data_IF_061427610957
#
_entry.id   IF_061427610957
#
_cell.length_a   1.000
_cell.length_b   1.000
_cell.length_c   1.000
_cell.angle_alpha   90.00
_cell.angle_beta   90.00
_cell.angle_gamma   90.00
#
_symmetry.space_group_name_H-M   'P 1'
#
loop_
_entity.id
_entity.type
_entity.pdbx_description
1 polymer ?
#
# COMPACT_ATOMS: atom_id res chain seq x y z
N UNK A 1 9.43 15.48 29.58
CA UNK A 1 10.22 14.38 28.25
C UNK A 1 11.38 13.56 28.56
N UNK A 2 10.47 12.64 29.25
CA UNK A 2 11.73 11.79 29.47
C UNK A 2 11.03 10.27 29.89
N UNK A 3 10.11 9.92 28.62
CA UNK A 3 9.78 8.83 29.22
C UNK A 3 9.44 8.26 28.04
N UNK A 4 10.54 8.17 26.62
CA UNK A 4 10.46 7.82 25.45
C UNK A 4 11.74 6.25 25.81
N UNK A 5 12.88 6.92 26.40
CA UNK A 5 13.97 6.02 26.46
C UNK A 5 14.26 4.83 27.65
N UNK A 6 13.17 5.22 29.00
CA UNK A 6 13.15 4.02 29.82
C UNK A 6 11.84 3.07 29.36
N UNK A 7 10.90 3.26 28.94
CA UNK A 7 10.14 2.37 27.96
C UNK A 7 11.25 1.36 27.13
N UNK A 8 12.00 1.99 26.11
CA UNK A 8 12.53 1.57 25.25
C UNK A 8 13.73 0.90 25.76
N UNK A 9 13.95 0.31 27.11
CA UNK A 9 14.65 -0.60 28.07
C UNK A 9 13.92 -1.68 28.68
N UNK A 10 12.79 -1.61 28.62
CA UNK A 10 11.79 -2.66 29.40
C UNK A 10 10.74 -3.63 28.23
N UNK A 11 10.82 -3.12 27.18
CA UNK A 11 10.34 -3.67 25.83
C UNK A 11 11.22 -4.68 25.30
N UNK A 12 11.09 -5.70 26.08
CA UNK A 12 11.94 -6.85 25.60
C UNK A 12 11.40 -7.30 24.13
N UNK A 13 12.57 -6.67 23.52
CA UNK A 13 12.52 -7.25 22.11
C UNK A 13 12.46 -8.66 22.10
N UNK A 14 11.22 -8.98 21.08
CA UNK A 14 10.34 -9.66 20.34
C UNK A 14 11.75 -10.48 19.86
N UNK A 15 12.55 -11.68 20.49
CA UNK A 15 13.68 -11.78 19.69
C UNK A 15 13.19 -12.94 18.37
N UNK A 16 12.75 -12.29 17.29
CA UNK A 16 11.84 -12.91 16.39
C UNK A 16 12.93 -13.05 15.38
N UNK A 17 14.23 -13.44 15.67
CA UNK A 17 15.17 -14.54 14.60
C UNK A 17 16.14 -15.24 15.27
N UNK A 18 15.72 -15.34 16.66
CA UNK A 18 16.42 -16.22 16.72
C UNK A 18 15.67 -17.97 17.00
N UNK A 19 14.45 -17.34 16.85
CA UNK A 19 13.40 -18.76 16.93
C UNK A 19 12.73 -18.75 15.87
N UNK A 20 13.61 -18.93 14.80
CA UNK A 20 13.28 -19.52 13.24
C UNK A 20 14.13 -20.92 12.59
N UNK A 21 14.23 -21.61 14.29
CA UNK A 21 14.29 -22.79 14.23
C UNK A 21 13.50 -23.55 15.43
N UNK A 22 12.33 -22.50 15.85
CA UNK A 22 11.05 -23.34 16.61
C UNK A 22 9.94 -23.42 15.49
N UNK A 23 9.34 -25.07 15.68
CA UNK A 23 8.15 -25.32 14.99
C UNK A 23 7.40 -24.13 14.47
N UNK A 24 7.24 -24.13 12.79
CA UNK A 24 6.49 -23.12 12.56
C UNK A 24 4.97 -23.00 12.26
N UNK A 25 4.63 -23.58 13.75
CA UNK A 25 2.94 -24.18 13.96
C UNK A 25 2.19 -22.86 14.58
N UNK A 26 2.65 -21.96 14.81
CA UNK A 26 1.95 -20.67 15.33
C UNK A 26 2.17 -19.24 15.23
N UNK A 27 1.69 -18.57 14.53
CA UNK A 27 1.33 -16.77 13.69
C UNK A 27 0.26 -17.55 12.82
N UNK A 28 -1.06 -18.13 13.34
CA UNK A 28 -2.09 -17.75 12.58
C UNK A 28 -2.77 -16.89 11.62
N UNK A 29 -2.09 -16.55 10.82
CA UNK A 29 -2.96 -15.48 9.44
C UNK A 29 -4.34 -15.77 9.96
N UNK A 30 -5.05 -14.87 10.56
CA UNK A 30 -6.36 -15.01 10.90
C UNK A 30 -7.50 -14.16 9.72
N UNK A 31 -8.46 -14.42 9.92
CA UNK A 31 -9.61 -13.80 9.06
C UNK A 31 -9.42 -12.36 8.92
N UNK A 32 -9.06 -12.00 10.28
CA UNK A 32 -9.41 -10.53 10.66
C UNK A 32 -7.84 -9.91 10.12
N UNK A 33 -6.67 -10.75 9.97
CA UNK A 33 -5.44 -10.32 8.87
C UNK A 33 -5.77 -9.94 7.65
N UNK A 34 -6.36 -11.51 7.37
CA UNK A 34 -6.26 -11.19 5.90
C UNK A 34 -7.35 -10.24 5.45
N UNK A 35 -8.53 -9.38 6.15
CA UNK A 35 -9.34 -9.18 5.79
C UNK A 35 -8.77 -7.94 5.68
N UNK A 36 -8.12 -7.29 6.47
CA UNK A 36 -6.89 -6.05 6.74
C UNK A 36 -6.13 -5.81 5.93
N UNK A 37 -5.53 -6.58 5.22
CA UNK A 37 -4.67 -7.02 4.03
C UNK A 37 -5.10 -6.56 3.07
N UNK A 38 -6.68 -7.31 2.64
CA UNK A 38 -7.51 -7.37 1.64
C UNK A 38 -7.75 -5.48 1.28
N UNK A 39 -8.35 -4.55 2.53
CA UNK A 39 -8.37 -3.31 2.73
C UNK A 39 -7.39 -2.80 2.11
N UNK A 40 -6.19 -2.91 2.62
CA UNK A 40 -4.71 -2.47 1.80
C UNK A 40 -5.00 -2.58 0.42
N UNK A 41 -5.13 -3.35 -0.35
CA UNK A 41 -5.49 -3.44 -2.00
C UNK A 41 -6.19 -2.43 -2.24
N UNK A 42 -7.78 -2.65 -1.55
CA UNK A 42 -8.98 -2.41 -2.19
C UNK A 42 -9.15 -0.70 -1.38
N UNK A 43 -9.19 -0.36 -0.03
CA UNK A 43 -9.68 0.84 0.26
C UNK A 43 -8.94 2.15 0.01
N UNK A 44 -7.99 2.15 -0.25
CA UNK A 44 -7.63 2.90 -1.00
C UNK A 44 -7.89 3.72 -2.31
N UNK A 45 -8.56 2.26 -2.98
CA UNK A 45 -8.67 3.03 -4.77
C UNK A 45 -10.35 3.28 -4.11
N UNK A 46 -11.20 2.57 -3.70
CA UNK A 46 -12.07 3.05 -2.95
C UNK A 46 -12.82 4.47 -2.79
N UNK A 47 -11.69 4.62 -1.52
CA UNK A 47 -11.56 6.25 -0.75
C UNK A 47 -11.27 7.45 -1.35
N UNK A 48 -10.29 6.88 -2.66
CA UNK A 48 -9.69 7.81 -3.29
C UNK A 48 -9.52 7.73 -5.01
N UNK A 49 -10.20 7.47 -5.46
CA UNK A 49 -10.46 7.04 -6.71
C UNK A 49 -10.15 7.87 -7.90
N UNK A 50 -10.32 8.95 -7.41
CA UNK A 50 -9.67 10.21 -8.25
C UNK A 50 -8.36 10.24 -8.65
N UNK A 51 -8.07 10.42 -7.49
CA UNK A 51 -5.90 10.07 -7.36
C UNK A 51 -5.66 9.15 -7.99
N UNK A 52 -6.33 7.87 -7.74
CA UNK A 52 -5.79 6.58 -8.98
C UNK A 52 -5.76 6.76 -10.35
N UNK A 53 -6.86 7.89 -10.92
CA UNK A 53 -7.46 8.35 -12.39
C UNK A 53 -8.71 7.24 -12.60
N UNK A 54 -9.27 6.64 -11.97
CA UNK A 54 -10.70 6.26 -12.01
C UNK A 54 -11.71 7.34 -12.35
N UNK A 55 -12.38 6.85 -12.87
CA UNK A 55 -13.54 7.90 -13.33
C UNK A 55 -14.87 7.63 -13.77
N UNK A 56 -15.38 6.29 -13.35
CA UNK A 56 -16.41 5.28 -13.29
C UNK A 56 -16.70 4.71 -12.54
N UNK A 57 -17.88 4.48 -11.87
CA UNK A 57 -18.41 3.65 -11.06
C UNK A 57 -17.90 2.20 -11.29
N UNK A 58 -17.96 1.55 -12.87
CA UNK A 58 -18.10 0.27 -13.34
C UNK A 58 -16.47 -0.29 -13.14
N UNK A 59 -15.51 0.77 -13.50
CA UNK A 59 -14.19 0.12 -13.01
C UNK A 59 -13.63 0.20 -12.11
N UNK A 60 -14.05 0.85 -10.99
CA UNK A 60 -14.06 0.48 -9.45
C UNK A 60 -14.77 -0.82 -9.11
N UNK A 61 -16.07 -0.98 -9.43
CA UNK A 61 -16.76 -2.36 -8.90
C UNK A 61 -16.06 -3.62 -9.94
N UNK A 62 -15.52 -3.15 -11.20
CA UNK A 62 -15.06 -5.05 -11.52
C UNK A 62 -13.69 -4.99 -10.92
N UNK A 63 -12.95 -3.82 -10.29
CA UNK A 63 -11.70 -4.09 -9.61
C UNK A 63 -12.23 -4.70 -8.41
N UNK A 64 -12.87 -3.89 -7.65
CA UNK A 64 -13.09 -4.84 -6.71
C UNK A 64 -13.83 -6.42 -6.50
N UNK A 65 -15.15 -6.42 -7.64
CA UNK A 65 -14.96 -7.79 -8.24
C UNK A 65 -13.90 -8.96 -8.02
N UNK A 66 -13.03 -8.67 -8.89
CA UNK A 66 -11.63 -9.57 -8.95
C UNK A 66 -11.05 -9.45 -7.42
N UNK A 67 -11.01 -8.59 -6.67
CA UNK A 67 -10.44 -8.72 -5.46
C UNK A 67 -11.36 -9.54 -4.47
N UNK A 68 -13.13 -9.94 -4.66
CA UNK A 68 -13.66 -10.51 -4.08
C UNK A 68 -13.55 -11.63 -4.18
N UNK A 69 -12.83 -12.46 -5.70
CA UNK A 69 -12.53 -13.75 -6.24
C UNK A 69 -11.15 -13.96 -5.28
N UNK A 70 -10.42 -13.32 -5.61
CA UNK A 70 -8.95 -13.26 -5.14
C UNK A 70 -9.09 -13.66 -3.68
N UNK A 71 -10.01 -12.76 -3.02
CA UNK A 71 -9.70 -12.88 -1.15
C UNK A 71 -10.67 -13.94 -1.26
N UNK A 72 -11.70 -15.22 -1.82
CA UNK A 72 -12.10 -16.45 -1.92
C UNK A 72 -10.88 -17.28 -2.07
N UNK A 73 -10.13 -17.21 -3.10
CA UNK A 73 -9.18 -17.69 -3.56
C UNK A 73 -7.70 -18.18 -2.33
N UNK A 74 -7.98 -16.82 -1.45
CA UNK A 74 -6.14 -16.84 0.06
C UNK A 74 -7.45 -17.37 0.96
N UNK A 75 -8.62 -17.59 0.45
CA UNK A 75 -9.36 -18.32 2.03
C UNK A 75 -10.16 -17.61 2.97
N UNK A 76 -10.28 -16.32 2.49
CA UNK A 76 -10.84 -15.02 3.40
C UNK A 76 -12.55 -15.89 3.07
N UNK A 77 -13.20 -16.34 4.50
CA UNK A 77 -14.61 -16.76 4.25
C UNK A 77 -15.39 -15.50 3.85
N UNK A 78 -16.03 -15.66 3.09
CA UNK A 78 -17.53 -14.85 2.47
C UNK A 78 -17.82 -13.73 3.50
N UNK A 79 -18.56 -14.00 4.66
CA UNK A 79 -18.76 -13.32 5.76
C UNK A 79 -18.08 -12.21 5.81
N UNK A 80 -16.49 -12.47 6.09
CA UNK A 80 -15.46 -11.39 6.45
C UNK A 80 -14.43 -10.82 4.97
N UNK A 81 -14.97 -11.14 3.79
CA UNK A 81 -14.59 -10.80 2.56
C UNK A 81 -14.87 -9.29 2.19
N UNK A 82 -14.37 -8.12 2.49
CA UNK A 82 -14.64 -6.71 2.40
C UNK A 82 -15.23 -6.57 0.89
N UNK A 83 -14.35 -6.80 -0.02
CA UNK A 83 -14.57 -6.49 -1.44
C UNK A 83 -16.02 -7.41 -1.69
N UNK A 84 -16.59 -8.50 -1.25
CA UNK A 84 -18.06 -9.11 -1.30
C UNK A 84 -18.91 -7.94 -1.03
N UNK A 85 -18.99 -7.37 0.84
CA UNK A 85 -19.74 -6.66 1.25
C UNK A 85 -19.61 -5.30 0.12
N UNK A 86 -18.13 -4.51 -0.22
CA UNK A 86 -18.68 -3.49 -0.89
C UNK A 86 -19.22 -3.74 -2.07
N UNK A 87 -19.52 -4.89 -2.72
CA UNK A 87 -20.55 -5.39 -3.81
C UNK A 87 -21.64 -4.94 -3.47
N UNK A 88 -22.69 -5.72 -2.40
CA UNK A 88 -23.57 -5.81 -1.99
C UNK A 88 -23.82 -4.70 -1.42
N UNK A 89 -23.56 -3.59 -0.57
CA UNK A 89 -23.75 -2.44 0.42
C UNK A 89 -24.62 -1.88 -0.77
N UNK A 90 -25.14 -1.07 0.39
CA UNK A 90 -25.55 0.79 -0.51
C UNK A 90 -24.25 1.99 -0.27
N UNK A 91 -24.10 2.64 -0.76
CA UNK A 91 -23.31 3.65 -1.01
C UNK A 91 -22.74 4.30 0.28
N UNK A 92 -23.95 4.91 0.93
CA UNK A 92 -23.56 5.45 2.46
C UNK A 92 -22.89 4.31 2.98
N UNK A 93 -23.44 2.90 3.41
CA UNK A 93 -22.42 1.66 4.00
C UNK A 93 -20.80 1.54 3.38
N UNK A 94 -20.72 1.52 2.37
CA UNK A 94 -19.64 1.45 2.05
C UNK A 94 -18.67 2.44 2.58
N UNK A 95 -18.95 3.60 2.51
CA UNK A 95 -17.85 4.88 2.31
C UNK A 95 -17.55 4.42 3.73
N UNK A 96 -18.63 4.86 4.60
CA UNK A 96 -18.88 4.94 5.96
C UNK A 96 -17.27 3.19 6.76
N UNK A 97 -17.79 1.87 6.21
CA UNK A 97 -16.86 1.08 6.69
C UNK A 97 -15.55 1.08 6.15
N UNK A 98 -15.40 1.38 5.08
CA UNK A 98 -14.15 1.94 4.59
C UNK A 98 -13.35 2.96 4.94
N UNK A 99 -13.71 4.09 5.63
CA UNK A 99 -13.28 5.22 5.96
C UNK A 99 -13.27 4.88 7.75
N UNK A 100 -13.74 4.16 8.67
CA UNK A 100 -14.04 3.48 10.03
C UNK A 100 -12.79 2.34 9.73
N UNK A 101 -12.31 1.07 8.94
CA UNK A 101 -11.08 1.28 9.00
C UNK A 101 -9.88 1.83 8.83
N UNK A 102 -10.30 2.54 7.87
CA UNK A 102 -8.69 3.44 7.80
C UNK A 102 -8.32 4.39 9.23
N UNK A 103 -9.60 5.08 9.00
CA UNK A 103 -9.58 6.20 10.70
C UNK A 103 -9.17 5.13 11.86
N UNK A 104 -9.62 4.18 12.26
CA UNK A 104 -9.55 3.52 13.85
C UNK A 104 -8.25 2.30 13.41
N UNK A 105 -8.18 1.83 12.21
CA UNK A 105 -6.95 0.60 12.35
C UNK A 105 -5.61 1.48 11.32
N UNK A 106 -5.83 1.88 10.26
CA UNK A 106 -4.84 2.54 9.23
C UNK A 106 -3.95 3.52 10.07
N UNK A 107 -5.07 4.57 10.54
CA UNK A 107 -4.10 5.50 10.82
C UNK A 107 -3.56 5.82 11.93
N UNK A 108 -3.94 4.98 12.97
CA UNK A 108 -3.38 4.70 14.33
C UNK A 108 -1.62 4.04 14.54
N UNK A 109 -1.98 3.10 13.75
CA UNK A 109 -0.64 2.34 13.44
C UNK A 109 0.45 2.88 12.41
N UNK A 110 -0.08 3.93 11.29
CA UNK A 110 0.57 4.47 10.84
C UNK A 110 1.44 5.66 11.31
N UNK A 111 1.08 5.95 12.62
CA UNK A 111 1.51 6.99 13.79
C UNK A 111 2.75 6.47 14.63
N UNK A 112 2.24 4.74 14.94
CA UNK A 112 3.01 3.71 15.78
C UNK A 112 3.94 2.88 14.96
N UNK A 113 4.59 3.48 13.87
CA UNK A 113 5.19 2.73 13.24
C UNK A 113 6.67 2.38 13.33
N UNK A 114 6.51 1.23 13.49
CA UNK A 114 8.25 0.25 14.28
C UNK A 114 8.82 0.66 13.03
N UNK A 115 10.60 -0.01 13.10
CA UNK A 115 11.71 -0.02 12.31
C UNK A 115 11.39 -0.72 10.33
N UNK A 116 11.37 -2.27 11.93
CA UNK A 116 10.54 -3.30 10.51
C UNK A 116 9.89 -2.92 9.46
N UNK A 117 8.29 -2.20 10.17
CA UNK A 117 8.10 -2.02 8.82
C UNK A 117 8.14 -0.72 7.51
N UNK A 118 8.89 0.69 8.90
CA UNK A 118 9.22 1.24 7.56
C UNK A 118 10.96 0.27 6.62
N UNK A 119 11.15 -0.97 7.20
CA UNK A 119 12.25 -1.50 6.52
C UNK A 119 11.75 -2.33 5.21
N UNK A 120 10.22 -2.83 5.63
CA UNK A 120 9.86 -3.95 4.67
C UNK A 120 9.05 -2.89 3.65
N UNK A 121 8.50 -1.65 4.38
CA UNK A 121 7.87 -0.58 3.00
C UNK A 121 9.34 0.24 2.67
N UNK A 122 10.29 0.43 2.44
CA UNK A 122 11.30 0.74 2.00
C UNK A 122 11.81 -0.15 0.73
N UNK A 123 11.88 -1.42 1.13
CA UNK A 123 11.59 -2.78 -0.02
C UNK A 123 10.70 -2.70 -1.03
N UNK A 124 9.43 -2.48 -0.30
CA UNK A 124 8.21 -2.24 -1.52
C UNK A 124 8.59 -1.24 -2.50
N UNK A 125 8.92 0.26 -1.72
CA UNK A 125 8.76 1.09 -2.76
C UNK A 125 10.37 0.79 -3.46
N UNK A 126 11.49 0.48 -3.12
CA UNK A 126 12.09 0.24 -3.93
C UNK A 126 11.89 -1.22 -5.36
N UNK A 127 11.10 -1.83 -5.14
CA UNK A 127 10.83 -2.94 -5.62
C UNK A 127 9.81 -1.93 -6.70
N UNK A 128 9.06 -0.75 -6.94
CA UNK A 128 8.24 -0.46 -7.67
C UNK A 128 9.06 0.66 -8.33
N UNK A 129 9.95 1.58 -8.00
CA UNK A 129 10.86 2.13 -8.75
C UNK A 129 10.90 1.98 -10.15
N UNK A 130 11.07 0.63 -10.76
CA UNK A 130 11.58 0.54 -12.15
C UNK A 130 10.01 0.98 -12.69
N UNK A 131 9.19 0.50 -12.59
CA UNK A 131 7.71 0.86 -13.10
C UNK A 131 6.88 2.34 -12.66
N UNK A 132 7.67 3.26 -11.37
CA UNK A 132 6.82 4.26 -11.39
C UNK A 132 8.16 4.77 -11.16
N UNK A 133 8.54 5.57 -12.17
CA UNK A 133 9.76 6.82 -11.55
C UNK A 133 9.61 7.69 -10.70
N UNK A 134 10.37 7.85 -9.44
CA UNK A 134 10.81 8.82 -8.59
C UNK A 134 10.26 8.46 -7.42
N UNK A 135 9.19 7.19 -7.23
CA UNK A 135 8.75 6.79 -5.77
C UNK A 135 9.63 6.33 -5.14
N UNK A 136 9.17 7.15 -3.55
CA UNK A 136 10.65 7.50 -2.43
C UNK A 136 9.38 7.47 -1.32
N UNK A 137 9.48 6.75 -0.08
CA UNK A 137 9.00 6.07 0.87
C UNK A 137 8.11 7.48 1.44
N UNK A 138 9.38 8.16 1.94
CA UNK A 138 8.93 9.56 2.91
C UNK A 138 7.63 10.44 2.11
N UNK A 139 8.33 10.31 0.76
CA UNK A 139 6.85 11.41 -0.03
C UNK A 139 5.81 10.65 -0.05
N UNK A 140 5.54 9.08 -0.18
CA UNK A 140 4.36 8.53 0.01
C UNK A 140 3.80 8.68 0.94
N UNK A 141 4.67 8.08 2.20
CA UNK A 141 4.03 8.06 3.76
C UNK A 141 3.06 9.78 3.54
N UNK A 142 4.31 10.95 3.30
CA UNK A 142 3.93 12.08 3.73
C UNK A 142 2.44 12.75 2.72
N UNK A 143 1.98 11.81 1.38
CA UNK A 143 1.05 12.16 0.34
C UNK A 143 -0.15 11.23 1.22
N UNK A 144 0.05 10.07 1.89
CA UNK A 144 -0.83 9.44 2.37
C UNK A 144 -1.62 9.76 3.30
N UNK A 145 -0.60 10.78 4.73
CA UNK A 145 -0.96 12.11 5.77
C UNK A 145 -1.76 12.66 5.04
N UNK A 146 -1.43 13.68 4.23
CA UNK A 146 -2.40 14.71 3.38
C UNK A 146 -3.59 14.80 2.35
N UNK A 147 -3.23 13.82 1.89
CA UNK A 147 -4.83 13.30 0.86
C UNK A 147 -5.41 11.82 1.90
N UNK A 148 -4.61 11.03 2.02
CA UNK A 148 -5.54 9.91 2.66
C UNK A 148 -6.55 10.77 4.16
N UNK A 149 -5.44 11.14 5.21
CA UNK A 149 -5.67 11.13 5.82
C UNK A 149 -6.15 12.46 6.82
N UNK A 150 -6.06 13.55 6.03
CA UNK A 150 -6.30 14.93 5.66
C UNK A 150 -5.79 15.69 6.74
N UNK A 151 -4.49 15.38 7.59
CA UNK A 151 -3.95 15.89 8.02
C UNK A 151 -3.31 17.42 8.07
N UNK A 152 -4.18 18.29 8.47
CA UNK A 152 -3.91 19.51 7.92
C UNK A 152 -2.35 20.33 7.96
N UNK A 153 -1.34 19.63 8.73
CA UNK A 153 0.25 20.23 8.88
C UNK A 153 0.87 18.85 9.37
N UNK A 154 1.35 17.66 8.75
CA UNK A 154 2.49 16.61 8.89
C UNK A 154 3.70 17.72 8.37
N UNK A 155 3.81 18.78 9.00
CA UNK A 155 5.10 19.68 9.03
C UNK A 155 6.25 19.36 9.10
N UNK A 156 6.61 18.95 10.71
CA UNK A 156 7.07 17.90 11.01
C UNK A 156 7.84 16.93 9.80
N UNK A 157 7.63 16.19 9.44
CA UNK A 157 7.53 15.26 8.08
C UNK A 157 8.44 15.68 7.16
N UNK A 158 7.94 16.80 6.43
CA UNK A 158 8.41 18.00 5.29
C UNK A 158 10.02 18.47 5.75
N UNK A 159 10.03 18.25 6.65
CA UNK A 159 11.55 19.03 7.55
C UNK A 159 12.25 17.96 7.64
N UNK A 160 11.99 16.71 7.48
CA UNK A 160 13.07 15.54 7.58
C UNK A 160 12.98 15.22 5.78
N UNK A 161 12.32 15.58 5.45
CA UNK A 161 12.31 14.86 3.90
C UNK A 161 13.16 15.38 3.27
N UNK A 162 14.50 14.87 2.26
CA UNK A 162 14.99 15.45 1.43
C UNK A 162 14.77 16.30 -0.16
N UNK A 163 15.65 17.42 -0.76
CA UNK A 163 14.92 18.08 -1.35
C UNK A 163 14.47 16.74 -2.66
N UNK A 164 15.20 15.54 -3.12
CA UNK A 164 14.49 14.41 -3.60
C UNK A 164 13.33 13.94 -3.31
N UNK A 165 12.95 13.83 -1.86
CA UNK A 165 11.81 13.45 -1.41
C UNK A 165 10.96 14.23 -1.63
N UNK A 166 10.79 15.82 -1.65
CA UNK A 166 10.47 16.81 -1.62
C UNK A 166 9.52 16.88 -3.30
N UNK A 167 10.30 16.69 -4.48
CA UNK A 167 10.43 16.37 -5.69
C UNK A 167 9.75 15.24 -6.13
N UNK A 168 10.20 14.40 -5.35
CA UNK A 168 9.24 12.98 -6.07
C UNK A 168 8.02 13.45 -5.12
N UNK A 169 7.26 14.00 -4.06
CA UNK A 169 6.22 14.34 -3.51
C UNK A 169 5.49 15.32 -4.71
N UNK A 170 5.73 16.42 -4.88
CA UNK A 170 5.37 17.21 -6.17
C UNK A 170 5.10 16.79 -7.41
N UNK A 171 5.87 15.74 -7.80
CA UNK A 171 5.62 15.10 -9.09
C UNK A 171 4.40 14.12 -8.76
N UNK A 172 4.28 13.14 -7.33
CA UNK A 172 2.94 12.38 -7.43
C UNK A 172 2.24 13.52 -7.07
N UNK A 173 2.06 14.36 -6.33
CA UNK A 173 0.51 15.22 -6.46
C UNK A 173 0.33 15.57 -7.64
N UNK A 174 1.31 16.46 -8.83
CA UNK A 174 0.85 16.87 -10.16
C UNK A 174 0.60 15.57 -10.62
N UNK A 175 1.11 13.83 -10.65
CA UNK A 175 0.22 12.70 -11.62
C UNK A 175 -0.89 12.73 -11.03
N UNK A 176 -1.49 12.71 -9.78
CA UNK A 176 -2.76 12.47 -9.49
C UNK A 176 -3.96 13.30 -9.67
N UNK A 177 -3.29 14.77 -9.36
CA UNK A 177 -4.62 16.15 -9.56
C UNK A 177 -4.33 16.71 -11.12
N UNK A 178 -3.30 16.23 -11.55
CA UNK A 178 -3.52 16.75 -13.56
C UNK A 178 -3.36 16.07 -14.64
N UNK A 179 -2.26 14.80 -14.14
CA UNK A 179 -2.31 13.96 -15.56
C UNK A 179 -3.10 12.74 -15.36
N UNK A 180 -3.72 12.48 -14.48
CA UNK A 180 -4.71 11.12 -14.19
C UNK A 180 -6.04 12.36 -14.66
N UNK A 181 -5.94 13.65 -14.60
CA UNK A 181 -7.62 13.79 -14.97
C UNK A 181 -7.78 14.17 -16.69
N UNK A 182 -6.27 14.50 -17.45
CA UNK A 182 -6.57 14.56 -18.98
C UNK A 182 -6.74 13.33 -19.54
N UNK A 183 -7.08 12.60 -20.40
CA UNK A 183 -6.87 11.72 -21.03
C UNK A 183 -5.86 11.57 -22.32
N UNK A 184 -4.73 12.44 -22.91
CA UNK A 184 -3.41 12.63 -22.84
C UNK A 184 -2.52 12.39 -21.76
N UNK A 185 -2.67 12.59 -20.44
CA UNK A 185 -2.09 12.37 -19.39
C UNK A 185 -2.34 10.82 -18.73
N UNK A 186 -3.21 10.60 -18.98
CA UNK A 186 -3.35 8.84 -19.16
C UNK A 186 -2.46 8.46 -20.05
N UNK A 187 -2.98 8.38 -20.99
CA UNK A 187 -2.10 7.82 -22.34
C UNK A 187 -0.63 7.85 -21.87
N UNK A 188 -0.19 9.20 -21.35
CA UNK A 188 1.14 9.26 -21.30
C UNK A 188 1.75 8.20 -20.02
N UNK A 189 1.09 8.47 -19.32
CA UNK A 189 1.43 7.77 -17.95
C UNK A 189 1.25 6.03 -18.24
N UNK A 190 -0.16 5.42 -18.77
CA UNK A 190 0.07 4.14 -19.24
C UNK A 190 0.79 3.86 -19.69
N UNK A 191 1.40 4.84 -20.98
CA UNK A 191 2.85 3.89 -21.66
C UNK A 191 3.94 3.95 -21.10
N UNK A 192 4.14 4.65 -20.02
CA UNK A 192 5.38 4.85 -19.25
C UNK A 192 5.03 3.83 -17.81
N UNK A 193 3.72 3.31 -17.69
CA UNK A 193 3.98 1.70 -16.94
C UNK A 193 4.46 0.82 -17.52
N UNK A 194 3.66 0.72 -18.97
CA UNK A 194 4.18 -0.13 -19.96
C UNK A 194 5.88 -0.68 -20.18
N UNK A 195 6.33 0.65 -20.51
CA UNK A 195 7.63 0.94 -20.81
C UNK A 195 8.38 0.45 -19.93
N UNK A 196 7.81 0.97 -18.29
CA UNK A 196 8.82 -0.32 -17.40
C UNK A 196 8.38 -1.68 -16.83
N UNK A 197 7.49 -1.92 -17.32
CA UNK A 197 6.88 -3.49 -16.83
C UNK A 197 8.15 -4.05 -18.16
N UNK A 198 7.73 -3.80 -19.20
CA UNK A 198 9.03 -4.28 -20.28
C UNK A 198 10.43 -3.92 -20.28
N UNK A 199 10.30 -3.11 -19.68
CA UNK A 199 12.29 -3.02 -19.07
C UNK A 199 12.59 -3.96 -18.03
N UNK A 200 11.64 -4.04 -17.02
CA UNK A 200 11.76 -4.73 -16.06
C UNK A 200 11.68 -6.17 -16.54
N UNK A 201 11.09 -6.66 -17.23
CA UNK A 201 10.92 -7.80 -17.69
C UNK A 201 12.01 -8.38 -18.23
N UNK A 202 12.80 -7.58 -19.20
CA UNK A 202 13.83 -7.69 -19.46
C UNK A 202 14.74 -7.54 -19.19
N UNK A 203 15.32 -7.28 -18.06
CA UNK A 203 16.37 -7.25 -16.82
C UNK A 203 16.23 -8.31 -16.09
N UNK A 204 15.12 -8.87 -15.28
CA UNK A 204 14.90 -9.73 -14.45
C UNK A 204 14.46 -10.86 -14.83
N UNK A 205 13.60 -11.31 -15.97
CA UNK A 205 13.24 -12.30 -16.79
C UNK A 205 14.53 -13.53 -17.01
N UNK A 206 15.43 -13.06 -17.57
CA UNK A 206 16.54 -13.64 -18.04
C UNK A 206 17.54 -14.53 -16.59
N UNK A 207 16.96 -13.60 -15.70
CA UNK A 207 17.81 -14.21 -13.96
C UNK A 207 17.26 -15.25 -13.48
N UNK A 208 16.07 -14.96 -13.61
CA UNK A 208 14.85 -16.30 -12.91
C UNK A 208 14.67 -17.56 -13.69
N UNK A 209 14.79 -17.00 -15.04
CA UNK A 209 14.93 -18.64 -15.85
C UNK A 209 16.02 -19.40 -15.62
N UNK A 210 17.48 -18.28 -15.42
CA UNK A 210 18.68 -19.21 -14.80
C UNK A 210 18.77 -19.94 -13.38
N UNK A 211 18.10 -19.25 -12.48
CA UNK A 211 17.78 -19.77 -11.43
C UNK A 211 16.95 -20.92 -11.66
N UNK A 212 16.06 -21.16 -12.18
CA UNK A 212 15.18 -22.12 -12.26
C UNK A 212 15.85 -23.41 -12.72
N UNK A 213 16.83 -23.01 -13.69
CA UNK A 213 17.68 -23.84 -14.40
C UNK A 213 18.68 -24.52 -13.41
N UNK A 214 19.28 -24.03 -12.17
CA UNK A 214 19.84 -24.71 -11.46
C UNK A 214 19.38 -25.20 -10.47
N UNK A 215 17.86 -25.37 -10.57
CA UNK A 215 17.36 -26.08 -9.42
C UNK A 215 16.62 -27.40 -10.17
N UNK A 216 16.74 -27.74 -11.26
CA UNK A 216 16.83 -29.31 -11.64
C UNK A 216 17.77 -29.95 -11.82
#
# INVERSE_FOLDING_TARGET
METIQEEMQHVEVCKGSEHLHGDMSQVPLSQYNMTITQFCFVGFLVLMPKSFGILDDTGIQGFVHNWAVFGRLLGIEDRHNLAIHFLTMNQECKRKVFVTIFEKIFLPNLKNLDVTTMYVWDGLVKGFRPYIKGMRLKAMVYYLMVYGADVKEPLKLRGLMSWKDKLSFEYFKFCTNSLSKSQLGRGLRNNGVRFGIFKAERRYLPKWKKEDSNHK
#
